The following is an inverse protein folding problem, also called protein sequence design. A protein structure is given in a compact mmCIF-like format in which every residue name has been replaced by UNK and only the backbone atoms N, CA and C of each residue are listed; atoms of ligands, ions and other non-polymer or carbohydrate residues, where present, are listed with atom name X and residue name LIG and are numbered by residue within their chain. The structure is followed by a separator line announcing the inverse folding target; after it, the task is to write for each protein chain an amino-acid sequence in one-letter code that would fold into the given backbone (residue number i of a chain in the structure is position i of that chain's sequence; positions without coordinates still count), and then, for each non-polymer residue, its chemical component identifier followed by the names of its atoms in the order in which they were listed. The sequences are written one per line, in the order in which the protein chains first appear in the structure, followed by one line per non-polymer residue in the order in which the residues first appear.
data_IF_952782091893
#
_entry.id   IF_952782091893
#
_cell.length_a   1.000
_cell.length_b   1.000
_cell.length_c   1.000
_cell.angle_alpha   90.00
_cell.angle_beta   90.00
_cell.angle_gamma   90.00
#
_symmetry.space_group_name_H-M   'P 1'
#
loop_
_entity.id
_entity.type
_entity.pdbx_description
1 polymer ?
#
# COMPACT_ATOMS: atom_id res chain seq x y z
N UNK A 1 -7.71 66.99 -0.67
CA UNK A 1 -7.15 65.51 -1.62
C UNK A 1 -5.83 64.65 -1.15
N UNK A 2 -4.85 65.99 -0.45
CA UNK A 2 -3.45 65.74 0.00
C UNK A 2 -3.48 65.34 1.27
N UNK A 3 -5.11 65.08 2.15
CA UNK A 3 -4.88 64.46 3.20
C UNK A 3 -5.19 63.31 3.44
N UNK A 4 -6.25 62.64 2.33
CA UNK A 4 -6.72 61.77 2.24
C UNK A 4 -5.30 60.48 1.18
N UNK A 5 -4.78 61.42 0.72
CA UNK A 5 -3.59 60.58 0.25
C UNK A 5 -2.72 60.10 0.86
N UNK A 6 -2.20 60.74 2.45
CA UNK A 6 -1.32 60.60 3.32
C UNK A 6 -2.13 59.62 4.39
N UNK A 7 -3.29 59.77 4.35
CA UNK A 7 -3.69 58.29 5.54
C UNK A 7 -4.27 57.08 4.44
N UNK A 8 -4.05 56.95 3.52
CA UNK A 8 -4.14 55.84 2.31
C UNK A 8 -2.68 54.91 2.34
N UNK A 9 -1.56 56.63 2.45
CA UNK A 9 0.05 55.91 2.89
C UNK A 9 0.25 55.05 3.97
N UNK A 10 0.02 55.81 4.76
CA UNK A 10 -0.13 55.46 6.01
C UNK A 10 -0.29 54.32 6.59
N UNK A 11 -1.55 54.00 6.21
CA UNK A 11 -2.43 52.37 6.18
C UNK A 11 -1.64 50.83 5.59
N UNK A 12 -1.29 51.43 4.45
CA UNK A 12 -0.47 50.25 3.40
C UNK A 12 0.71 50.51 3.83
N UNK A 13 1.35 51.16 4.88
CA UNK A 13 3.02 51.00 5.31
C UNK A 13 2.32 49.88 6.49
N UNK A 14 1.49 49.70 7.12
CA UNK A 14 1.71 49.31 8.81
C UNK A 14 0.84 48.03 8.10
N UNK A 15 0.26 47.59 6.96
CA UNK A 15 -0.41 45.69 6.38
C UNK A 15 1.15 45.43 6.25
N UNK A 16 2.54 45.76 6.02
CA UNK A 16 3.67 45.03 5.88
C UNK A 16 4.52 44.44 6.94
N UNK A 17 4.24 45.20 8.41
CA UNK A 17 5.11 45.17 9.49
C UNK A 17 4.12 43.82 10.53
N UNK A 18 4.03 43.06 9.86
CA UNK A 18 3.09 41.37 10.64
C UNK A 18 3.93 40.65 10.23
N UNK A 19 4.27 39.53 10.07
CA UNK A 19 4.73 38.25 10.49
C UNK A 19 5.79 37.90 10.50
N UNK A 20 7.15 38.56 11.67
CA UNK A 20 8.37 37.48 11.93
C UNK A 20 8.04 36.05 13.21
N UNK A 21 7.40 34.85 12.59
CA UNK A 21 7.53 33.96 13.01
C UNK A 21 8.79 33.48 13.70
N UNK A 22 9.02 33.40 15.07
CA UNK A 22 10.18 33.44 15.73
C UNK A 22 10.61 31.32 15.41
N UNK A 23 12.05 31.35 14.63
CA UNK A 23 12.06 29.69 14.42
C UNK A 23 12.36 29.48 15.33
N UNK A 24 11.56 28.14 15.81
CA UNK A 24 11.13 27.19 16.66
C UNK A 24 12.75 25.99 16.49
N UNK A 25 13.68 26.22 17.03
CA UNK A 25 14.37 25.24 17.18
C UNK A 25 14.08 23.99 17.39
N UNK A 26 13.73 23.03 16.54
CA UNK A 26 13.41 21.86 16.49
C UNK A 26 14.91 20.86 16.31
N UNK A 27 15.92 21.31 17.18
CA UNK A 27 16.90 20.61 17.25
C UNK A 27 16.30 18.94 17.60
N UNK A 28 15.98 18.34 16.84
CA UNK A 28 15.44 16.67 16.51
C UNK A 28 16.90 16.07 16.99
N UNK A 29 16.66 15.13 17.82
CA UNK A 29 17.52 14.08 18.52
C UNK A 29 18.42 13.41 17.14
N UNK A 30 19.46 13.94 16.36
CA UNK A 30 19.85 13.18 15.31
C UNK A 30 21.01 11.93 15.46
N UNK A 31 21.47 12.28 16.78
CA UNK A 31 22.47 10.64 16.78
C UNK A 31 21.43 9.27 17.33
N UNK A 32 20.45 9.46 17.95
CA UNK A 32 19.09 8.56 18.36
C UNK A 32 18.81 8.02 16.76
N UNK A 33 17.75 8.88 15.93
CA UNK A 33 17.40 8.60 14.68
C UNK A 33 18.84 7.83 13.73
N UNK A 34 19.93 8.19 13.94
CA UNK A 34 21.75 7.06 13.21
C UNK A 34 21.46 6.09 13.80
N UNK A 35 21.18 6.28 14.98
CA UNK A 35 21.44 4.55 15.75
C UNK A 35 20.82 3.15 15.27
N UNK A 36 19.16 4.36 15.05
CA UNK A 36 18.10 2.82 15.26
C UNK A 36 18.47 2.24 14.14
N UNK A 37 18.78 3.55 12.95
CA UNK A 37 18.72 2.97 11.55
C UNK A 37 20.23 2.08 11.24
N UNK A 38 21.18 2.54 12.13
CA UNK A 38 22.32 1.14 11.85
C UNK A 38 22.04 0.00 12.50
N UNK A 39 21.24 -0.17 13.74
CA UNK A 39 20.60 -1.23 14.33
C UNK A 39 19.69 -2.27 13.27
N UNK A 40 18.61 -1.32 12.73
CA UNK A 40 17.82 -1.94 11.60
C UNK A 40 18.25 -2.58 10.39
N UNK A 41 19.82 -1.75 9.93
CA UNK A 41 20.09 -2.24 8.85
C UNK A 41 21.31 -3.58 9.04
N UNK A 42 21.47 -3.80 10.62
CA UNK A 42 22.13 -5.04 10.79
C UNK A 42 21.38 -5.91 10.62
N UNK A 43 19.85 -6.29 11.19
CA UNK A 43 19.11 -7.46 11.29
C UNK A 43 19.16 -7.35 10.09
N UNK A 44 18.32 -7.07 9.32
CA UNK A 44 17.81 -6.81 7.83
C UNK A 44 18.95 -7.99 7.38
N UNK A 45 20.10 -7.30 7.12
CA UNK A 45 21.93 -7.73 6.52
C UNK A 45 21.70 -9.63 7.47
N UNK A 46 21.71 -9.89 8.93
CA UNK A 46 21.36 -11.03 9.62
C UNK A 46 20.90 -12.36 8.62
N UNK A 47 19.06 -11.55 8.61
CA UNK A 47 17.85 -12.31 8.31
C UNK A 47 18.31 -13.11 6.42
N UNK A 48 18.95 -11.71 6.11
CA UNK A 48 19.54 -12.45 4.62
C UNK A 48 19.99 -13.10 4.42
N UNK A 49 21.24 -13.17 5.35
CA UNK A 49 22.37 -14.30 5.54
C UNK A 49 21.58 -15.86 5.84
N UNK A 50 20.68 -15.86 7.04
CA UNK A 50 20.15 -17.08 7.51
C UNK A 50 19.44 -17.40 6.06
N UNK A 51 18.58 -16.66 5.36
CA UNK A 51 17.64 -16.76 4.39
C UNK A 51 18.36 -17.65 3.00
N UNK A 52 19.68 -17.22 2.78
CA UNK A 52 20.82 -17.87 1.89
C UNK A 52 21.39 -18.84 2.29
N UNK A 53 21.69 -19.01 3.65
CA UNK A 53 22.40 -20.40 4.18
C UNK A 53 21.09 -21.03 4.09
N UNK A 54 19.99 -21.30 3.93
CA UNK A 54 18.65 -22.22 4.13
C UNK A 54 19.26 -23.09 2.60
N UNK A 55 18.84 -21.84 1.41
CA UNK A 55 18.78 -21.52 0.35
C UNK A 55 19.76 -23.19 -0.06
N UNK A 56 20.88 -22.82 -0.32
CA UNK A 56 22.52 -23.00 -0.36
C UNK A 56 22.69 -24.72 0.35
N UNK A 57 21.72 -24.95 1.52
CA UNK A 57 21.80 -26.57 2.36
C UNK A 57 20.67 -27.11 1.52
N UNK A 58 19.48 -26.76 0.79
CA UNK A 58 18.64 -27.21 -0.48
C UNK A 58 19.45 -27.88 -1.28
N UNK A 59 19.86 -26.61 -1.72
CA UNK A 59 21.26 -26.58 -3.25
C UNK A 59 21.91 -27.89 -3.20
N UNK A 60 23.12 -28.28 -2.03
CA UNK A 60 24.05 -29.21 -2.09
C UNK A 60 23.12 -30.58 -1.57
N UNK A 61 22.21 -31.20 -1.79
CA UNK A 61 21.76 -32.42 -1.15
C UNK A 61 21.79 -33.16 -2.45
N UNK A 62 22.19 -34.46 -2.60
CA UNK A 62 22.45 -35.47 -3.10
C UNK A 62 21.44 -35.74 -3.85
N UNK A 63 21.16 -35.50 -5.19
CA UNK A 63 19.53 -35.95 -5.90
C UNK A 63 19.29 -37.50 -5.85
N UNK A 64 18.18 -38.14 -4.68
CA UNK A 64 17.63 -39.47 -4.93
C UNK A 64 17.78 -39.99 -6.02
N UNK A 65 19.32 -41.10 -6.69
CA UNK A 65 19.34 -41.47 -7.76
C UNK A 65 18.10 -42.36 -7.49
N UNK A 66 16.79 -42.46 -8.17
CA UNK A 66 15.76 -43.86 -8.44
C UNK A 66 16.52 -44.71 -8.90
N UNK A 67 17.06 -45.93 -8.87
CA UNK A 67 16.99 -47.21 -9.12
C UNK A 67 16.27 -47.74 -10.11
N UNK A 68 16.64 -48.23 -11.54
CA UNK A 68 15.67 -48.58 -12.77
C UNK A 68 15.06 -49.86 -11.80
N UNK A 69 13.51 -50.14 -12.25
CA UNK A 69 12.67 -51.06 -12.24
C UNK A 69 13.23 -52.14 -12.85
N UNK A 70 13.25 -52.96 -11.70
CA UNK A 70 13.29 -54.45 -12.84
C UNK A 70 11.72 -55.03 -13.51
N UNK A 71 11.85 -55.96 -14.24
CA UNK A 71 10.31 -56.90 -14.44
C UNK A 71 10.44 -57.80 -13.47
N UNK A 72 8.80 -58.01 -13.29
CA UNK A 72 8.10 -58.25 -12.26
C UNK A 72 7.72 -60.01 -12.19
N UNK A 73 8.83 -60.73 -11.91
CA UNK A 73 8.26 -62.35 -11.55
C UNK A 73 7.48 -62.47 -10.29
N UNK A 74 6.35 -63.42 -10.47
CA UNK A 74 5.76 -63.06 -9.18
C UNK A 74 6.10 -64.23 -7.63
N UNK A 75 5.92 -63.74 -7.04
CA UNK A 75 6.16 -64.15 -5.24
C UNK A 75 5.81 -63.47 -4.34
N UNK A 76 4.80 -63.80 -3.76
CA UNK A 76 4.63 -64.46 -2.14
C UNK A 76 4.98 -63.13 -1.29
N UNK A 77 3.33 -63.03 -0.51
CA UNK A 77 3.13 -61.58 -0.13
C UNK A 77 4.68 -61.23 1.38
N UNK A 78 5.89 -60.46 1.09
CA UNK A 78 6.61 -59.95 1.86
C UNK A 78 5.83 -58.40 2.72
N UNK A 79 6.13 -58.40 3.66
CA UNK A 79 5.39 -57.16 4.24
C UNK A 79 5.69 -55.81 3.57
N UNK A 80 4.93 -54.90 3.14
CA UNK A 80 4.66 -53.84 3.00
C UNK A 80 6.15 -52.70 3.66
N UNK A 81 7.28 -52.43 2.76
CA UNK A 81 8.06 -51.34 3.48
C UNK A 81 7.02 -50.14 3.53
N UNK A 82 6.82 -49.73 5.01
CA UNK A 82 6.02 -48.32 4.68
C UNK A 82 6.90 -47.06 4.00
N UNK A 83 6.14 -46.92 2.97
CA UNK A 83 6.21 -45.52 1.80
C UNK A 83 6.28 -44.21 3.29
N UNK A 84 7.41 -43.41 2.46
CA UNK A 84 7.33 -41.98 3.34
C UNK A 84 6.44 -41.16 3.55
N UNK A 85 5.62 -41.08 3.97
CA UNK A 85 5.01 -40.26 4.25
C UNK A 85 5.05 -38.57 3.47
N UNK A 86 4.56 -38.22 2.21
CA UNK A 86 4.73 -36.82 1.37
C UNK A 86 5.36 -35.51 2.78
N UNK A 87 6.38 -34.96 2.45
CA UNK A 87 6.47 -33.55 3.07
C UNK A 87 5.59 -32.70 2.54
N UNK A 88 4.64 -31.91 3.27
CA UNK A 88 3.68 -31.40 2.74
C UNK A 88 4.93 -30.30 1.92
N UNK A 89 4.38 -29.60 0.89
CA UNK A 89 4.61 -28.17 0.61
C UNK A 89 4.18 -27.04 0.94
N UNK A 90 4.90 -25.48 1.29
CA UNK A 90 4.23 -25.10 1.50
C UNK A 90 3.42 -24.64 0.47
N UNK A 91 2.00 -24.18 1.39
CA UNK A 91 0.72 -23.70 0.47
C UNK A 91 1.36 -22.13 0.40
N UNK A 92 1.13 -21.43 -1.14
CA UNK A 92 0.97 -20.40 -0.80
C UNK A 92 -0.57 -19.88 -0.52
N UNK A 93 -0.71 -18.63 0.53
CA UNK A 93 -1.93 -18.11 1.02
C UNK A 93 -2.91 -18.09 -0.30
N UNK A 94 -4.01 -18.21 -0.29
CA UNK A 94 -4.87 -17.97 -1.39
C UNK A 94 -4.69 -16.68 -1.83
N UNK A 95 -5.52 -15.80 -3.02
CA UNK A 95 -5.18 -14.51 -3.47
C UNK A 95 -6.40 -14.76 -3.80
N UNK A 96 -7.08 -13.53 -4.80
CA UNK A 96 -8.10 -12.83 -5.40
C UNK A 96 -7.48 -11.30 -6.22
N UNK A 97 -8.21 -10.62 -6.92
CA UNK A 97 -8.14 -9.53 -7.86
C UNK A 97 -9.12 -8.15 -6.61
N UNK A 98 -8.87 -6.91 -7.39
CA UNK A 98 -9.81 -6.05 -6.98
C UNK A 98 -9.83 -5.09 -7.99
N UNK A 99 -10.91 -4.32 -8.70
CA UNK A 99 -10.61 -3.27 -9.63
C UNK A 99 -11.52 -2.12 -10.02
N UNK A 100 -11.37 -1.46 -10.39
CA UNK A 100 -11.70 -0.12 -10.13
C UNK A 100 -11.46 0.86 -11.31
N UNK A 101 -12.45 2.02 -11.46
CA UNK A 101 -12.15 3.12 -12.14
C UNK A 101 -11.30 4.43 -11.46
N UNK A 102 -10.49 4.80 -11.69
CA UNK A 102 -9.79 6.42 -11.39
C UNK A 102 -10.69 7.56 -11.90
N UNK A 103 -10.61 8.52 -10.93
CA UNK A 103 -11.34 9.86 -11.10
C UNK A 103 -10.27 10.84 -10.86
N UNK A 104 -10.43 12.17 -10.67
CA UNK A 104 -9.56 13.23 -10.06
C UNK A 104 -10.69 14.21 -10.50
N UNK A 105 -10.72 15.60 -9.72
CA UNK A 105 -11.59 16.20 -9.80
C UNK A 105 -10.73 17.58 -10.84
N UNK A 106 -10.71 17.11 -12.19
CA UNK A 106 -9.78 17.93 -12.87
C UNK A 106 -9.97 17.26 -14.72
N UNK A 107 -9.75 18.16 -15.32
CA UNK A 107 -10.24 17.42 -16.80
C UNK A 107 -8.89 15.82 -17.24
N UNK A 108 -8.02 15.63 -16.03
CA UNK A 108 -6.86 14.81 -16.49
C UNK A 108 -7.00 14.09 -15.37
N UNK A 109 -6.74 12.39 -15.32
CA UNK A 109 -5.82 12.12 -14.19
C UNK A 109 -5.00 12.03 -14.07
N UNK A 110 -3.92 12.42 -12.98
CA UNK A 110 -2.59 12.79 -12.94
C UNK A 110 -2.24 11.11 -13.02
N UNK A 111 -0.38 10.53 -12.41
CA UNK A 111 -0.15 9.98 -11.97
C UNK A 111 -0.55 9.47 -11.14
N UNK A 112 -0.90 7.90 -10.63
CA UNK A 112 -1.34 8.27 -9.10
C UNK A 112 -1.12 7.00 -8.20
N UNK A 113 -0.60 6.84 -7.21
CA UNK A 113 0.04 5.82 -6.72
C UNK A 113 -1.19 5.13 -6.00
N UNK A 114 -1.73 3.92 -6.38
CA UNK A 114 -3.15 3.18 -5.60
C UNK A 114 -2.72 2.37 -4.65
N UNK A 115 -2.93 2.53 -3.30
CA UNK A 115 -2.72 1.68 -2.12
C UNK A 115 -4.29 0.61 -1.96
N UNK A 116 -4.11 -0.32 -1.44
CA UNK A 116 -4.87 -1.43 -0.79
C UNK A 116 -4.26 -1.54 0.59
N UNK A 117 -5.52 -1.45 1.66
CA UNK A 117 -4.84 -1.37 2.94
C UNK A 117 -5.42 -2.59 3.61
N UNK A 118 -4.76 -3.42 3.92
CA UNK A 118 -5.26 -4.41 4.92
C UNK A 118 -5.71 -4.12 5.82
N UNK A 119 -7.57 -4.36 6.48
CA UNK A 119 -7.53 -3.31 7.49
C UNK A 119 -7.48 -4.43 8.99
N UNK A 120 -6.68 -5.65 8.75
CA UNK A 120 -6.97 -6.31 9.88
C UNK A 120 -5.59 -6.82 9.99
N UNK A 121 -4.62 -6.68 9.01
CA UNK A 121 -3.30 -6.90 9.49
C UNK A 121 -2.14 -5.44 9.06
N UNK A 122 -2.32 -4.69 8.55
CA UNK A 122 -2.11 -3.26 8.41
C UNK A 122 -0.92 -3.29 7.21
N UNK A 123 -1.14 -4.91 7.12
CA UNK A 123 0.08 -4.77 5.35
C UNK A 123 -0.92 -4.13 3.97
N UNK A 124 0.10 -3.31 3.66
CA UNK A 124 -0.40 -2.58 1.93
C UNK A 124 -0.09 -3.27 0.96
N UNK A 125 -0.32 -3.01 -0.31
CA UNK A 125 -0.03 -3.44 -1.48
C UNK A 125 -0.55 -2.05 -2.51
N UNK A 126 0.46 -1.88 -2.92
CA UNK A 126 0.07 -0.66 -4.19
C UNK A 126 1.16 -0.95 -5.66
N UNK A 127 0.26 0.01 -6.17
CA UNK A 127 0.39 0.42 -7.73
C UNK A 127 1.03 1.77 -8.14
N UNK A 128 1.50 2.13 -9.07
CA UNK A 128 1.67 3.16 -9.77
C UNK A 128 0.41 3.17 -11.30
N UNK A 129 -0.27 4.53 -11.46
CA UNK A 129 -0.89 4.23 -12.32
C UNK A 129 -0.14 5.26 -13.44
N UNK A 130 -0.07 5.43 -15.04
CA UNK A 130 0.39 6.81 -15.10
C UNK A 130 -1.01 7.80 -15.78
N UNK A 131 -0.57 8.88 -16.42
CA UNK A 131 -1.42 10.26 -16.61
C UNK A 131 -2.34 9.32 -17.71
N UNK A 132 -3.18 9.96 -17.10
CA UNK A 132 -4.61 9.67 -17.89
C UNK A 132 -5.39 8.35 -18.09
N UNK A 133 -5.21 7.59 -16.93
CA UNK A 133 -5.10 6.01 -16.39
C UNK A 133 -6.45 5.95 -16.02
N UNK A 134 -7.98 5.59 -16.75
CA UNK A 134 -9.04 5.63 -15.62
C UNK A 134 -9.21 4.69 -15.21
N UNK A 135 -8.55 3.55 -15.22
CA UNK A 135 -8.55 2.16 -14.58
C UNK A 135 -7.75 1.36 -14.01
N UNK A 136 -8.16 0.86 -12.53
CA UNK A 136 -6.89 -0.26 -12.42
C UNK A 136 -7.33 -1.58 -12.00
N UNK A 137 -6.23 -2.09 -11.42
CA UNK A 137 -6.32 -3.70 -10.99
C UNK A 137 -5.39 -4.51 -10.37
N UNK A 138 -5.77 -4.53 -9.12
CA UNK A 138 -4.97 -5.65 -8.28
C UNK A 138 -5.17 -6.98 -8.82
N UNK A 139 -4.09 -7.97 -8.97
CA UNK A 139 -4.22 -9.08 -9.02
C UNK A 139 -3.11 -10.02 -8.37
N UNK A 140 -3.55 -11.45 -7.90
CA UNK A 140 -2.89 -12.36 -6.85
C UNK A 140 -2.50 -11.09 -5.30
N UNK A 141 -4.11 -10.17 -5.07
CA UNK A 141 -4.15 -9.89 -3.76
C UNK A 141 -4.64 -10.98 -2.68
N UNK A 142 -3.74 -10.96 -1.33
CA UNK A 142 -4.09 -11.98 -0.63
C UNK A 142 -5.61 -11.56 -0.50
N UNK A 143 -6.15 -13.31 0.57
CA UNK A 143 -7.59 -12.75 0.79
C UNK A 143 -7.77 -11.92 1.91
N UNK A 144 -8.88 -11.13 2.26
CA UNK A 144 -8.53 -10.30 3.30
C UNK A 144 -9.78 -8.91 2.66
N UNK A 145 -9.87 -8.16 3.60
CA UNK A 145 -10.80 -7.09 3.62
C UNK A 145 -9.73 -5.71 3.80
N UNK A 146 -9.83 -4.93 2.32
CA UNK A 146 -8.89 -3.90 2.10
C UNK A 146 -9.65 -2.03 1.92
N UNK A 147 -8.90 -1.11 2.65
CA UNK A 147 -9.73 0.55 2.44
C UNK A 147 -8.43 0.67 1.09
N UNK A 148 -8.96 0.92 -0.14
CA UNK A 148 -8.62 1.38 -1.25
C UNK A 148 -8.26 2.95 -1.53
N UNK A 149 -7.48 3.14 -1.66
CA UNK A 149 -6.85 4.88 -1.60
C UNK A 149 -6.00 5.42 -2.87
N UNK A 150 -5.99 6.51 -3.24
CA UNK A 150 -5.03 6.73 -4.38
C UNK A 150 -4.27 8.07 -3.97
N UNK A 151 -3.05 8.24 -4.19
CA UNK A 151 -2.15 9.58 -3.70
C UNK A 151 -1.65 9.79 -4.97
N UNK A 152 -1.13 11.49 -5.19
CA UNK A 152 -0.67 11.90 -6.31
C UNK A 152 0.71 11.61 -6.11
N UNK A 153 1.40 11.38 -7.11
CA UNK A 153 2.98 10.56 -7.20
C UNK A 153 3.76 12.20 -7.81
N UNK A 154 3.21 12.92 -8.63
CA UNK A 154 3.70 13.82 -9.16
C UNK A 154 3.12 15.45 -7.99
N UNK A 155 4.00 15.96 -7.30
CA UNK A 155 3.80 17.54 -6.51
C UNK A 155 2.58 16.74 -5.32
N UNK A 156 3.13 15.73 -4.30
CA UNK A 156 2.64 14.95 -3.40
C UNK A 156 1.44 15.92 -2.09
N UNK A 157 0.88 15.83 -1.85
CA UNK A 157 0.13 16.48 -1.10
C UNK A 157 -0.73 15.54 0.23
N UNK A 158 -0.54 16.02 1.98
CA UNK A 158 -1.36 15.42 2.90
C UNK A 158 -2.55 15.53 2.18
N UNK A 159 -3.24 16.51 1.91
CA UNK A 159 -4.93 16.79 1.47
C UNK A 159 -5.09 16.33 0.19
N UNK A 160 -4.33 15.81 -0.56
CA UNK A 160 -4.88 15.20 -1.50
C UNK A 160 -5.29 13.90 -1.99
N UNK A 161 -5.65 13.20 -1.54
CA UNK A 161 -5.55 12.14 -1.31
C UNK A 161 -7.21 11.41 -2.07
N UNK A 162 -7.31 10.67 -2.95
CA UNK A 162 -8.74 10.11 -3.69
C UNK A 162 -8.92 8.93 -2.50
N UNK A 163 -10.31 8.40 -2.83
CA UNK A 163 -10.88 6.98 -1.87
C UNK A 163 -11.75 6.28 -2.76
N UNK A 164 -11.94 4.93 -2.43
CA UNK A 164 -13.28 4.15 -2.59
C UNK A 164 -13.85 4.49 -0.86
N UNK A 165 -14.88 5.08 -1.27
CA UNK A 165 -15.70 5.88 0.38
C UNK A 165 -17.12 5.59 -0.48
N UNK A 166 -18.32 5.95 1.17
CA UNK A 166 -19.56 5.99 0.97
C UNK A 166 -19.96 7.47 -0.06
N UNK A 167 -19.36 8.37 0.19
CA UNK A 167 -19.84 9.32 -1.05
C UNK A 167 -19.94 9.20 -2.17
N UNK A 168 -18.56 8.43 -2.89
CA UNK A 168 -18.68 7.13 -4.34
C UNK A 168 -20.10 6.70 -4.32
N UNK A 169 -20.58 6.22 -3.53
CA UNK A 169 -21.43 5.14 -3.69
C UNK A 169 -23.22 6.67 -3.79
N UNK A 170 -22.77 7.13 -3.18
CA UNK A 170 -23.57 8.66 -3.15
C UNK A 170 -24.19 9.52 -4.26
N UNK A 171 -22.56 9.39 -5.34
CA UNK A 171 -22.61 9.79 -6.57
C UNK A 171 -22.05 10.58 -6.26
N UNK A 172 -21.77 11.54 -5.61
CA UNK A 172 -20.19 12.47 -4.96
C UNK A 172 -20.88 13.96 -5.17
N UNK A 173 -22.55 13.70 -4.53
CA UNK A 173 -23.45 15.14 -4.72
C UNK A 173 -22.96 15.85 -3.23
N UNK A 174 -22.95 17.33 -3.30
CA UNK A 174 -22.94 18.08 -2.55
C UNK A 174 -23.82 17.54 -0.76
N UNK A 175 -24.44 16.80 -1.03
CA UNK A 175 -25.73 16.19 0.12
C UNK A 175 -24.88 14.94 0.45
N UNK A 176 -23.75 14.34 0.38
CA UNK A 176 -23.15 13.56 0.64
C UNK A 176 -21.61 13.51 0.98
N UNK A 177 -22.13 13.57 2.69
CA UNK A 177 -21.34 14.23 4.11
C UNK A 177 -20.67 12.86 4.07
N UNK A 178 -21.33 11.65 3.82
CA UNK A 178 -20.46 10.60 4.70
C UNK A 178 -19.43 10.21 3.63
N UNK A 179 -18.04 10.48 3.85
CA UNK A 179 -17.00 10.12 3.57
C UNK A 179 -15.82 8.98 4.10
N UNK A 180 -16.53 7.74 4.66
CA UNK A 180 -16.32 6.98 5.31
C UNK A 180 -15.47 5.93 4.18
N UNK A 181 -14.50 5.34 4.66
CA UNK A 181 -13.88 4.11 3.90
C UNK A 181 -14.84 3.14 3.71
N UNK A 182 -15.07 2.40 2.30
CA UNK A 182 -15.97 0.98 2.25
C UNK A 182 -14.84 -0.21 2.43
N UNK A 183 -15.09 -1.35 3.23
CA UNK A 183 -15.14 -2.65 3.43
C UNK A 183 -14.92 -3.24 2.49
N UNK A 184 -13.28 -3.29 1.31
CA UNK A 184 -13.73 -4.05 -0.02
C UNK A 184 -13.10 -5.52 0.27
N UNK A 185 -13.83 -6.56 0.11
CA UNK A 185 -13.86 -7.78 0.41
C UNK A 185 -13.12 -8.44 -0.82
N UNK A 186 -12.10 -9.30 -0.52
CA UNK A 186 -11.20 -10.12 -1.80
C UNK A 186 -11.47 -11.55 -1.44
N UNK A 187 -12.09 -12.39 -2.37
CA UNK A 187 -12.18 -13.45 -1.78
C UNK A 187 -11.32 -14.31 -2.78
N UNK A 188 -10.82 -15.46 -2.49
CA UNK A 188 -9.85 -16.48 -3.33
C UNK A 188 -10.60 -16.95 -4.52
N UNK A 189 -9.76 -16.92 -5.17
CA UNK A 189 -9.94 -16.70 -6.57
C UNK A 189 -11.07 -16.05 -7.79
N UNK A 190 -11.48 -15.20 -6.84
CA UNK A 190 -12.56 -14.11 -7.33
C UNK A 190 -11.75 -12.71 -7.87
N UNK A 191 -12.58 -12.02 -8.40
CA UNK A 191 -12.45 -10.34 -8.40
C UNK A 191 -13.31 -9.30 -8.08
N UNK A 192 -13.34 -8.59 -6.64
CA UNK A 192 -14.14 -7.67 -6.86
C UNK A 192 -13.91 -6.39 -7.44
N UNK A 193 -14.89 -6.10 -8.29
CA UNK A 193 -15.16 -5.05 -9.48
C UNK A 193 -15.98 -4.21 -8.48
N UNK A 194 -15.80 -3.05 -9.41
CA UNK A 194 -16.70 -1.40 -8.32
C UNK A 194 -15.81 -0.66 -7.66
N UNK A 195 -14.69 -0.77 -7.16
CA UNK A 195 -13.71 -0.32 -6.29
C UNK A 195 -13.40 1.24 -6.93
N UNK A 196 -14.00 1.86 -7.07
CA UNK A 196 -13.70 2.90 -7.80
C UNK A 196 -13.83 4.22 -6.73
N UNK A 197 -12.04 4.61 -7.35
CA UNK A 197 -11.52 6.01 -6.29
C UNK A 197 -11.26 7.30 -6.70
N UNK A 198 -12.46 7.55 -6.55
CA UNK A 198 -13.43 8.90 -7.00
C UNK A 198 -13.59 10.20 -5.78
N UNK A 199 -13.28 9.88 -4.83
CA UNK A 199 -13.50 10.49 -3.59
C UNK A 199 -12.29 11.36 -3.20
N UNK A 200 -12.19 12.69 -3.84
CA UNK A 200 -11.02 13.55 -3.81
C UNK A 200 -11.31 14.76 -2.47
N UNK A 201 -12.64 14.44 -2.22
CA UNK A 201 -13.17 15.83 -1.53
C UNK A 201 -13.49 16.34 0.03
N UNK A 202 -12.93 15.12 0.65
CA UNK A 202 -12.93 14.60 2.03
C UNK A 202 -11.99 15.68 2.38
N UNK A 203 -11.80 15.83 3.61
CA UNK A 203 -10.53 16.12 4.45
C UNK A 203 -9.83 14.53 5.29
N UNK A 204 -8.73 14.55 4.29
CA UNK A 204 -8.11 12.88 5.21
C UNK A 204 -7.82 13.26 6.65
N UNK A 205 -7.37 13.79 7.51
CA UNK A 205 -7.19 14.22 8.56
C UNK A 205 -8.63 14.10 9.55
N UNK A 206 -9.53 14.58 9.22
CA UNK A 206 -10.97 14.55 9.88
C UNK A 206 -11.73 13.27 9.52
N UNK A 207 -11.74 13.06 8.11
CA UNK A 207 -11.95 11.01 7.72
C UNK A 207 -10.87 10.51 8.05
N UNK A 208 -10.28 10.64 8.93
CA UNK A 208 -8.73 9.27 9.39
C UNK A 208 -8.43 8.65 8.32
N UNK A 209 -8.50 9.07 7.07
CA UNK A 209 -8.05 8.29 5.96
C UNK A 209 -6.39 8.01 6.49
N UNK A 210 -5.85 7.13 5.67
CA UNK A 210 -4.66 6.43 6.25
C UNK A 210 -3.51 7.61 5.28
N UNK A 211 -2.27 7.81 5.18
CA UNK A 211 -0.77 8.76 4.94
C UNK A 211 -0.52 7.68 3.54
N UNK A 212 -0.08 7.72 2.74
CA UNK A 212 0.59 7.40 1.38
C UNK A 212 1.73 6.85 2.39
N UNK A 213 1.83 5.48 2.60
CA UNK A 213 2.81 4.63 3.28
C UNK A 213 4.18 4.12 2.57
N UNK A 214 4.25 5.05 1.56
CA UNK A 214 5.31 4.82 0.81
C UNK A 214 6.61 5.89 0.62
N UNK A 215 5.90 7.26 1.95
CA UNK A 215 6.45 8.56 1.75
C UNK A 215 7.07 8.86 3.30
#
# INVERSE_FOLDING_TARGET
MKTKLIIVLVLSALMISGCLLPAKDSAVDYPATIAAMSVEATLHAAEKAGLQATIVAFGNQPTPTCPACPTPEPATPTATPDLPTPTPLPTLPPTGSLSGALGYPSSHVPALRIVAFNIHTGYYFWQNSVLNQMSYKFTDLPVGTYHVLAYLLENPSPAAVGAYSRAVLCGLSVDCVDHSLIDVEVLANQETTGVSIQDWYADPDVSGWPKDPTR
#
